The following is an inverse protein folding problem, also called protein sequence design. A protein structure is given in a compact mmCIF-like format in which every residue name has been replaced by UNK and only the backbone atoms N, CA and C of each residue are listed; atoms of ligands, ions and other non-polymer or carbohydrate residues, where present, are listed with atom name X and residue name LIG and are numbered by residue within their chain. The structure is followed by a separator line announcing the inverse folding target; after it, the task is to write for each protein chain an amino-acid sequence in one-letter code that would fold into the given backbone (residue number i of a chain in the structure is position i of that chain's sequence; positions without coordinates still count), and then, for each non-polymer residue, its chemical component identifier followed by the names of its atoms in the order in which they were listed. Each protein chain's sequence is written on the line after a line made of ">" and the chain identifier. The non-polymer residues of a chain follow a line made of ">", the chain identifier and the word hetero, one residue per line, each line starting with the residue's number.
data_IF_761235808930
#
_entry.id   IF_761235808930
#
_cell.length_a   1.000
_cell.length_b   1.000
_cell.length_c   1.000
_cell.angle_alpha   90.00
_cell.angle_beta   90.00
_cell.angle_gamma   90.00
#
_symmetry.space_group_name_H-M   'P 1'
#
loop_
_entity.id
_entity.type
_entity.pdbx_description
1 polymer ?
#
# COMPACT_ATOMS: atom_id res chain seq x y z
N UNK A 1 16.98 7.90 11.96
CA UNK A 1 17.21 6.61 10.68
C UNK A 1 16.06 5.79 10.80
N UNK A 2 15.87 4.93 10.17
CA UNK A 2 14.64 3.87 9.78
C UNK A 2 14.82 2.35 9.39
N UNK A 3 14.22 1.53 9.74
CA UNK A 3 14.22 0.32 9.49
C UNK A 3 12.68 0.20 8.21
N UNK A 4 12.98 -0.37 7.38
CA UNK A 4 12.27 -0.65 6.18
C UNK A 4 11.58 -2.26 7.01
N UNK A 5 10.06 -2.71 6.44
CA UNK A 5 9.17 -3.17 6.93
C UNK A 5 8.08 -3.49 6.04
N UNK A 6 8.29 -4.59 5.03
CA UNK A 6 7.12 -5.26 4.51
C UNK A 6 5.95 -5.72 5.18
N UNK A 7 4.98 -5.53 5.22
CA UNK A 7 3.40 -6.29 5.22
C UNK A 7 2.49 -6.42 4.66
N UNK A 8 2.62 -7.77 4.26
CA UNK A 8 1.61 -7.84 3.29
C UNK A 8 0.35 -8.82 3.70
N UNK A 9 -0.83 -8.64 2.55
CA UNK A 9 -2.32 -8.76 3.32
C UNK A 9 -2.69 -9.23 1.84
N UNK A 10 -3.15 -10.77 1.71
CA UNK A 10 -3.48 -11.07 0.75
C UNK A 10 -5.89 -10.60 0.66
N UNK A 11 -6.23 -10.18 -0.25
CA UNK A 11 -7.15 -10.13 0.03
C UNK A 11 -7.97 -10.99 -0.56
N UNK A 12 -7.81 -11.28 -2.09
CA UNK A 12 -8.41 -12.34 -2.90
C UNK A 12 -7.44 -13.34 -3.58
N UNK A 13 -8.19 -14.28 -4.59
CA UNK A 13 -7.15 -15.27 -5.18
C UNK A 13 -6.59 -14.20 -6.23
N UNK A 14 -6.36 -13.33 -6.55
CA UNK A 14 -5.50 -12.06 -7.36
C UNK A 14 -5.15 -11.26 -7.17
N UNK A 15 -5.71 -10.10 -5.90
CA UNK A 15 -5.14 -9.31 -5.12
C UNK A 15 -4.61 -9.75 -3.72
N UNK A 16 -3.38 -8.38 -3.75
CA UNK A 16 -2.74 -7.92 -2.37
C UNK A 16 -2.56 -6.97 -2.27
N UNK A 17 -2.36 -6.30 -1.07
CA UNK A 17 -1.69 -5.50 -0.64
C UNK A 17 0.03 -5.40 0.26
N UNK A 18 0.58 -4.58 -0.33
CA UNK A 18 1.49 -4.40 0.36
C UNK A 18 1.34 -3.04 1.44
N UNK A 19 1.57 -3.07 2.53
CA UNK A 19 2.04 -2.00 3.45
C UNK A 19 3.82 -2.02 3.56
N UNK A 20 3.75 -0.52 3.19
CA UNK A 20 5.62 0.13 3.11
C UNK A 20 5.60 0.38 4.44
N UNK A 21 6.01 -0.19 5.59
CA UNK A 21 6.23 0.31 6.81
C UNK A 21 7.62 1.41 7.68
N UNK A 22 7.59 1.92 8.13
CA UNK A 22 9.02 2.38 8.70
C UNK A 22 8.74 1.78 10.05
N UNK A 23 10.34 1.31 10.62
CA UNK A 23 10.31 1.47 12.27
C UNK A 23 11.52 2.84 12.33
N UNK A 24 11.30 3.66 13.11
CA UNK A 24 12.30 4.37 13.60
C UNK A 24 13.47 3.95 14.55
N UNK A 25 14.20 4.30 14.42
CA UNK A 25 15.42 3.37 15.22
C UNK A 25 15.60 3.95 16.58
N UNK A 26 15.35 5.69 16.90
CA UNK A 26 15.24 6.40 18.10
C UNK A 26 14.65 5.94 19.30
N UNK A 27 13.32 5.29 19.11
CA UNK A 27 12.63 4.93 19.81
C UNK A 27 11.55 3.85 19.28
N UNK A 28 11.68 2.86 18.28
CA UNK A 28 11.12 1.62 17.66
C UNK A 28 9.77 2.13 17.56
N UNK A 29 9.14 3.34 17.24
CA UNK A 29 8.08 3.84 16.69
C UNK A 29 7.30 3.31 14.92
N UNK A 30 6.23 3.12 14.82
CA UNK A 30 6.17 2.64 13.51
C UNK A 30 5.21 3.71 12.48
N UNK A 31 5.41 3.54 11.83
CA UNK A 31 4.41 4.50 10.50
C UNK A 31 4.25 4.05 9.27
N UNK A 32 3.20 3.93 8.60
CA UNK A 32 2.89 3.60 6.94
C UNK A 32 3.27 4.03 5.99
N UNK A 33 3.80 4.32 5.04
CA UNK A 33 4.02 5.17 4.05
C UNK A 33 3.22 4.77 2.74
N UNK A 34 3.17 3.55 3.11
CA UNK A 34 2.69 3.90 1.54
C UNK A 34 1.28 1.95 1.59
N UNK A 35 0.43 2.03 1.04
CA UNK A 35 -0.25 0.74 0.18
C UNK A 35 0.29 0.66 -0.97
N UNK A 36 0.40 -0.53 -1.44
CA UNK A 36 1.14 -1.18 -2.63
C UNK A 36 0.02 -2.32 -3.20
N UNK A 37 -0.73 -1.68 -3.70
CA UNK A 37 -1.95 -2.87 -4.36
C UNK A 37 -0.96 -3.60 -5.49
N UNK A 38 -1.31 -4.98 -5.47
CA UNK A 38 -0.94 -5.54 -7.03
C UNK A 38 -1.68 -6.56 -7.04
N UNK A 39 -2.28 -6.88 -8.30
CA UNK A 39 -3.30 -7.36 -9.20
C UNK A 39 -2.59 -8.24 -10.02
N UNK A 40 -3.19 -9.64 -10.33
CA UNK A 40 -2.41 -10.95 -10.92
C UNK A 40 -2.97 -10.31 -12.94
N UNK A 41 -2.23 -10.16 -13.72
CA UNK A 41 -1.14 -10.87 -13.75
C UNK A 41 -0.21 -9.61 -13.66
N UNK A 42 0.39 -10.06 -12.64
CA UNK A 42 1.86 -8.33 -12.02
C UNK A 42 2.76 -8.57 -13.39
N UNK A 43 2.45 -6.84 -13.63
CA UNK A 43 3.21 -6.18 -14.69
C UNK A 43 4.11 -5.34 -14.11
N UNK A 44 5.21 -5.39 -14.68
CA UNK A 44 7.08 -4.98 -14.50
C UNK A 44 6.65 -3.82 -14.17
N UNK A 45 5.52 -2.75 -15.05
CA UNK A 45 5.71 -1.43 -14.76
C UNK A 45 4.92 -1.11 -13.80
N UNK A 46 3.90 -1.34 -13.26
CA UNK A 46 3.45 -1.45 -12.37
C UNK A 46 4.66 -1.69 -10.96
N UNK A 47 5.07 -2.84 -10.59
CA UNK A 47 6.29 -2.85 -9.49
C UNK A 47 7.39 -1.90 -9.77
N UNK A 48 7.60 -1.29 -11.09
CA UNK A 48 8.53 -0.63 -10.54
C UNK A 48 7.97 1.02 -10.82
N UNK A 49 6.84 1.69 -10.87
CA UNK A 49 6.25 2.44 -10.75
C UNK A 49 6.02 2.90 -8.83
N UNK A 50 5.71 1.39 -8.63
CA UNK A 50 5.49 1.41 -6.88
C UNK A 50 6.59 1.63 -6.14
N UNK A 51 7.47 0.89 -6.50
CA UNK A 51 8.81 0.87 -6.04
C UNK A 51 9.19 2.65 -6.08
N UNK A 52 9.18 3.26 -7.23
CA UNK A 52 9.81 4.51 -7.34
C UNK A 52 9.02 5.45 -6.55
N UNK A 53 7.59 5.28 -6.61
CA UNK A 53 7.26 5.80 -5.32
C UNK A 53 7.38 6.03 -4.23
N UNK A 54 7.83 4.72 -3.62
CA UNK A 54 8.53 4.57 -2.27
C UNK A 54 9.42 5.22 -1.83
N UNK A 55 10.47 5.30 -2.90
CA UNK A 55 11.50 6.40 -2.91
C UNK A 55 11.54 7.43 -2.61
N UNK A 56 10.98 7.74 -4.20
CA UNK A 56 10.60 9.24 -3.91
C UNK A 56 9.79 9.60 -2.75
N UNK A 57 8.68 9.37 -2.24
CA UNK A 57 8.19 9.81 -1.01
C UNK A 57 9.24 9.58 0.14
N UNK A 58 10.12 8.62 0.16
CA UNK A 58 10.87 8.43 1.73
C UNK A 58 12.19 9.95 1.15
N UNK A 59 12.43 10.38 -0.01
CA UNK A 59 13.58 10.86 -0.54
C UNK A 59 12.93 12.90 0.16
N UNK A 60 11.76 12.50 -0.39
CA UNK A 60 10.97 14.37 -0.42
C UNK A 60 11.08 14.71 1.26
N UNK A 61 10.14 13.49 2.11
CA UNK A 61 10.09 13.61 3.28
C UNK A 61 10.31 12.98 4.46
N UNK A 62 10.47 13.05 5.72
CA UNK A 62 10.99 11.84 6.41
C UNK A 62 9.69 11.20 6.87
N UNK A 63 9.61 10.03 7.30
CA UNK A 63 8.23 9.37 7.27
C UNK A 63 7.68 9.53 8.51
N UNK A 64 8.58 10.60 9.76
CA UNK A 64 7.92 10.43 10.66
C UNK A 64 7.89 12.40 10.55
N UNK A 65 7.79 12.75 9.42
CA UNK A 65 6.88 14.25 9.28
C UNK A 65 5.99 13.80 8.33
N UNK A 66 6.12 13.17 7.50
CA UNK A 66 5.14 12.92 6.68
C UNK A 66 3.97 12.11 7.43
N UNK A 67 4.08 10.92 8.14
CA UNK A 67 3.18 10.51 8.71
C UNK A 67 2.89 9.87 10.05
N UNK A 68 1.71 9.68 10.77
CA UNK A 68 1.67 9.61 12.28
C UNK A 68 2.38 8.27 12.71
N UNK A 69 3.19 8.56 13.96
CA UNK A 69 3.83 6.99 14.33
C UNK A 69 3.17 6.81 15.49
N UNK A 70 3.48 5.25 15.74
CA UNK A 70 2.45 4.44 16.87
C UNK A 70 3.50 3.48 17.18
N UNK A 71 3.23 3.13 18.23
CA UNK A 71 3.85 1.79 19.53
C UNK A 71 3.86 1.22 18.63
N UNK A 72 2.76 0.51 18.16
CA UNK A 72 2.77 -0.94 17.26
C UNK A 72 2.30 -1.02 16.09
N UNK A 73 3.54 -1.68 14.97
CA UNK A 73 3.02 -2.02 14.04
C UNK A 73 1.74 -2.21 13.52
N UNK A 74 1.12 -3.05 14.11
CA UNK A 74 -0.41 -3.46 13.88
C UNK A 74 -1.17 -2.08 13.90
N UNK A 75 -1.07 -1.23 14.94
CA UNK A 75 -2.17 -0.17 15.03
C UNK A 75 -1.38 1.15 14.00
N UNK A 76 -0.19 0.78 13.67
CA UNK A 76 0.04 1.92 12.46
C UNK A 76 -1.03 1.78 11.18
N UNK A 77 -0.76 0.11 10.86
CA UNK A 77 -1.78 -0.25 10.09
C UNK A 77 -3.08 -0.14 10.12
N UNK A 78 -3.80 -0.59 11.23
CA UNK A 78 -4.74 -0.21 11.50
C UNK A 78 -5.71 1.08 11.35
N UNK A 79 -4.83 2.21 11.77
CA UNK A 79 -5.08 3.67 11.51
C UNK A 79 -5.09 3.71 9.89
N UNK A 80 -3.94 3.68 9.33
CA UNK A 80 -3.75 3.85 8.04
C UNK A 80 -5.01 3.37 7.09
N UNK A 81 -5.43 2.04 7.25
CA UNK A 81 -6.77 1.57 6.93
C UNK A 81 -7.75 2.20 7.70
N UNK A 82 -8.30 2.78 8.41
CA UNK A 82 -9.26 3.40 8.66
C UNK A 82 -9.01 5.26 8.15
N UNK A 83 -8.12 5.30 7.91
CA UNK A 83 -8.47 6.86 7.25
C UNK A 83 -8.14 6.87 5.80
N UNK A 84 -7.50 5.72 5.02
CA UNK A 84 -7.82 5.35 3.52
C UNK A 84 -9.06 4.54 3.40
N UNK A 85 -10.12 4.23 4.38
CA UNK A 85 -10.92 2.94 4.04
C UNK A 85 -12.22 3.37 2.92
N UNK A 86 -12.29 5.01 2.92
CA UNK A 86 -13.08 5.06 1.58
C UNK A 86 -12.36 5.21 0.27
N UNK A 87 -11.04 4.89 0.17
CA UNK A 87 -10.54 4.67 -1.35
C UNK A 87 -10.58 3.26 -1.47
N UNK A 88 -10.34 2.58 -0.41
CA UNK A 88 -10.88 0.96 -0.82
C UNK A 88 -11.81 0.95 -1.16
N UNK A 89 -13.28 1.79 -0.90
CA UNK A 89 -14.79 1.29 -1.82
C UNK A 89 -14.61 1.57 -3.16
N UNK A 90 -14.22 2.30 -3.79
CA UNK A 90 -14.21 2.53 -5.31
C UNK A 90 -13.88 1.57 -6.10
N UNK A 91 -12.89 0.96 -5.86
CA UNK A 91 -12.33 -0.67 -6.09
C UNK A 91 -12.98 -1.38 -6.71
N UNK A 92 -14.03 -1.84 -6.06
CA UNK A 92 -15.30 -2.78 -6.17
C UNK A 92 -16.23 -2.37 -7.52
N UNK A 93 -16.63 -1.22 -8.03
CA UNK A 93 -17.16 -0.63 -8.79
C UNK A 93 -16.27 -0.26 -9.84
N UNK A 94 -15.15 -0.72 -10.82
CA UNK A 94 -14.58 -1.10 -11.50
C UNK A 94 -14.42 -2.67 -12.58
N UNK A 95 -15.35 -3.09 -12.62
CA UNK A 95 -15.48 -4.42 -13.62
C UNK A 95 -15.44 -3.41 -14.51
N UNK A 96 -14.45 -3.97 -15.66
CA UNK A 96 -14.55 -3.40 -17.40
C UNK A 96 -15.76 -4.94 -17.99
N UNK A 97 -16.63 -4.32 -18.37
CA UNK A 97 -17.86 -5.14 -19.18
C UNK A 97 -17.32 -5.73 -19.92
N UNK A 98 -17.26 -7.04 -19.38
CA UNK A 98 -16.73 -8.24 -20.48
C UNK A 98 -17.67 -8.66 -21.77
N UNK A 99 -17.73 -7.29 -22.47
CA UNK A 99 -18.50 -7.21 -24.19
C UNK A 99 -18.22 -8.14 -24.78
N UNK A 100 -18.20 -9.43 -24.69
CA UNK A 100 -18.63 -10.85 -25.38
C UNK A 100 -19.68 -10.80 -26.24
N UNK A 101 -19.50 -9.31 -26.93
CA UNK A 101 -20.61 -9.91 -28.48
C UNK A 101 -20.36 -11.43 -28.92
N UNK A 102 -21.89 -12.30 -28.81
CA UNK A 102 -21.93 -13.73 -29.06
C UNK A 102 -22.13 -12.87 -31.25
N UNK A 103 -21.52 -13.12 -31.75
CA UNK A 103 -21.78 -13.43 -33.23
C UNK A 103 -22.25 -14.22 -33.52
N UNK A 104 -24.01 -14.15 -33.73
CA UNK A 104 -24.46 -15.54 -34.57
C UNK A 104 -23.70 -15.97 -35.78
#
# INVERSE_FOLDING_TARGET
>A
MFKAIDVWKRLDTTTAVRYRCFQRLTDGQFCVQSADYYYLPIREEQVRSLDRQFLELFVEEAPDERCEVYPRLEEAIAMYESEFADDLTELEDHQPDSGLKKIA
#
